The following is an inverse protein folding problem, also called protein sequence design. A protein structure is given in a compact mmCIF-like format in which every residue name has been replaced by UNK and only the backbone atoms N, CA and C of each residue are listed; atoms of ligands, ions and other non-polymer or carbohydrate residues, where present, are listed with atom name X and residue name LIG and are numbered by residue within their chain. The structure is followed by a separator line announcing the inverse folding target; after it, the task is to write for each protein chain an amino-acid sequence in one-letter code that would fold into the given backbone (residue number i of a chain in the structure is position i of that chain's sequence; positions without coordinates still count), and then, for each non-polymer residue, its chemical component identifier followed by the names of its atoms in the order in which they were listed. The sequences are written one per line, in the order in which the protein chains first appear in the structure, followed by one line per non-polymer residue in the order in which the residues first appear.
data_IF_700961369128
#
_entry.id   IF_700961369128
#
_cell.length_a   1.000
_cell.length_b   1.000
_cell.length_c   1.000
_cell.angle_alpha   90.00
_cell.angle_beta   90.00
_cell.angle_gamma   90.00
#
_symmetry.space_group_name_H-M   'P 1'
#
loop_
_entity.id
_entity.type
_entity.pdbx_description
1 polymer ?
#
# COMPACT_ATOMS: atom_id res chain seq x y z
N UNK A 1 -27.92 -17.05 40.93
CA UNK A 1 -27.21 -15.69 41.01
C UNK A 1 -26.90 -15.31 39.09
N UNK A 2 -27.74 -14.43 38.66
CA UNK A 2 -27.13 -14.61 37.22
C UNK A 2 -26.33 -12.98 37.49
N UNK A 3 -24.88 -13.37 36.45
CA UNK A 3 -23.84 -12.25 36.86
C UNK A 3 -23.67 -11.77 34.62
N UNK A 4 -24.62 -10.95 34.45
CA UNK A 4 -24.43 -10.11 32.44
C UNK A 4 -22.92 -10.31 32.62
N UNK A 5 -22.51 -10.01 31.07
CA UNK A 5 -20.92 -9.57 30.70
C UNK A 5 -21.08 -7.88 29.99
N UNK A 6 -20.08 -7.59 30.58
CA UNK A 6 -19.77 -5.94 30.22
C UNK A 6 -19.92 -5.55 28.93
N UNK A 7 -20.45 -4.39 28.61
CA UNK A 7 -20.79 -3.89 27.15
C UNK A 7 -18.75 -3.30 26.80
N UNK A 8 -18.51 -3.64 25.42
CA UNK A 8 -17.45 -2.97 24.40
C UNK A 8 -17.14 -1.18 24.62
N UNK A 9 -16.18 -0.55 24.67
CA UNK A 9 -16.21 1.25 24.72
C UNK A 9 -16.46 1.19 23.35
N UNK A 10 -18.21 2.10 23.16
CA UNK A 10 -18.15 2.71 21.93
C UNK A 10 -16.74 4.39 21.96
N UNK A 11 -16.12 4.24 20.82
CA UNK A 11 -15.56 5.44 20.71
C UNK A 11 -16.43 6.44 19.96
N UNK A 12 -16.74 7.59 20.93
CA UNK A 12 -17.63 8.50 20.13
C UNK A 12 -17.23 9.11 18.79
N UNK A 13 -17.26 9.63 17.88
CA UNK A 13 -16.84 10.28 16.83
C UNK A 13 -17.59 11.59 16.67
N UNK A 14 -16.96 12.56 16.70
CA UNK A 14 -17.30 13.77 16.84
C UNK A 14 -16.96 14.22 15.48
N UNK A 15 -18.22 14.76 14.87
CA UNK A 15 -18.21 15.71 13.82
C UNK A 15 -17.69 17.03 13.88
N UNK A 16 -16.56 17.71 12.95
CA UNK A 16 -16.16 19.11 13.19
C UNK A 16 -17.22 19.27 12.28
N UNK A 17 -18.29 20.23 12.53
CA UNK A 17 -19.10 21.34 11.73
C UNK A 17 -18.32 22.40 11.58
N UNK A 18 -17.91 22.46 10.30
CA UNK A 18 -17.28 23.42 9.89
C UNK A 18 -18.37 23.84 8.75
N UNK A 19 -19.38 24.99 9.01
CA UNK A 19 -19.92 25.99 8.60
C UNK A 19 -19.69 27.23 7.53
N UNK A 20 -18.81 26.31 6.20
CA UNK A 20 -18.93 26.98 5.43
C UNK A 20 -20.06 27.68 4.27
N UNK A 21 -20.68 28.48 4.73
CA UNK A 21 -22.11 29.10 3.62
C UNK A 21 -21.28 29.16 2.11
N UNK A 22 -21.90 28.41 1.88
CA UNK A 22 -21.87 28.59 0.11
C UNK A 22 -22.99 28.38 -0.63
N UNK A 23 -23.77 29.51 -0.85
CA UNK A 23 -25.25 29.84 -1.89
C UNK A 23 -24.65 29.83 -3.39
N UNK A 24 -25.02 28.75 -3.88
CA UNK A 24 -24.93 28.27 -5.49
C UNK A 24 -24.03 28.00 -5.99
N UNK A 25 -24.82 26.55 -6.45
CA UNK A 25 -23.94 25.23 -6.77
C UNK A 25 -25.53 25.10 -7.63
N UNK A 26 -25.27 24.73 -9.44
CA UNK A 26 -25.82 24.60 -10.10
C UNK A 26 -26.05 22.78 -10.25
N UNK A 27 -27.44 22.23 -9.99
CA UNK A 27 -27.45 21.08 -9.97
C UNK A 27 -26.76 19.56 -11.05
N UNK A 28 -25.86 20.61 -12.13
CA UNK A 28 -25.00 19.29 -12.79
C UNK A 28 -23.80 19.67 -13.01
N UNK A 29 -23.11 20.50 -12.13
CA UNK A 29 -21.83 19.61 -12.29
C UNK A 29 -21.14 18.62 -11.59
N UNK A 30 -20.08 18.27 -11.85
CA UNK A 30 -19.45 17.38 -11.33
C UNK A 30 -18.79 18.06 -9.87
N UNK A 31 -18.51 17.36 -8.81
CA UNK A 31 -17.92 17.50 -7.53
C UNK A 31 -16.41 18.02 -7.77
N UNK A 32 -16.16 18.96 -7.03
CA UNK A 32 -14.84 19.79 -7.46
C UNK A 32 -13.98 18.58 -7.03
N UNK A 33 -12.73 19.21 -7.67
CA UNK A 33 -11.68 17.67 -7.49
C UNK A 33 -10.94 18.03 -6.32
N UNK A 34 -10.18 17.24 -5.31
CA UNK A 34 -9.93 17.23 -3.67
C UNK A 34 -8.68 18.95 -3.91
N UNK A 35 -8.81 19.33 -3.21
CA UNK A 35 -7.46 20.53 -2.82
C UNK A 35 -6.22 19.62 -3.18
N UNK A 36 -5.77 20.42 -3.74
CA UNK A 36 -4.34 19.68 -4.04
C UNK A 36 -3.21 19.64 -3.26
N UNK A 37 -2.26 19.09 -2.64
CA UNK A 37 -1.51 18.80 -1.23
C UNK A 37 -0.37 20.03 -1.41
N UNK A 38 -0.50 20.79 -0.76
CA UNK A 38 0.19 22.02 -0.59
C UNK A 38 2.03 21.67 -0.72
N UNK A 39 2.50 22.70 -1.66
CA UNK A 39 3.98 22.53 -2.16
C UNK A 39 4.95 23.03 -1.23
N UNK A 40 5.04 21.90 0.12
CA UNK A 40 6.29 22.57 0.55
C UNK A 40 6.84 21.48 1.05
N UNK A 41 7.88 20.85 0.22
CA UNK A 41 8.82 20.01 0.65
C UNK A 41 9.30 19.57 -0.91
N UNK A 42 10.96 20.20 -0.29
CA UNK A 42 11.51 20.34 -1.32
C UNK A 42 12.50 18.87 -1.61
N UNK A 43 12.11 18.55 -3.20
CA UNK A 43 13.55 18.12 -4.01
C UNK A 43 14.74 17.19 -3.44
N UNK A 44 15.06 16.11 -4.09
CA UNK A 44 15.99 15.71 -4.83
C UNK A 44 16.42 14.35 -4.85
N UNK A 45 15.87 13.95 -6.02
CA UNK A 45 16.29 12.93 -6.51
C UNK A 45 15.76 12.93 -8.48
N UNK A 46 16.40 13.16 -8.79
CA UNK A 46 16.31 13.59 -10.79
C UNK A 46 17.84 12.70 -11.43
N UNK A 47 17.11 11.96 -11.94
CA UNK A 47 17.98 10.78 -12.64
C UNK A 47 18.88 11.78 -13.96
N UNK A 48 19.89 11.53 -14.77
CA UNK A 48 20.06 12.09 -15.53
C UNK A 48 21.13 10.86 -16.27
N UNK A 49 19.98 10.98 -17.42
CA UNK A 49 20.74 9.97 -18.83
C UNK A 49 21.12 11.23 -19.38
N UNK A 50 22.83 10.69 -20.01
CA UNK A 50 23.48 11.35 -20.18
C UNK A 50 23.18 11.62 -22.10
N UNK A 51 23.54 12.68 -22.26
CA UNK A 51 24.17 13.23 -23.93
C UNK A 51 24.64 14.35 -24.23
N UNK A 52 25.81 14.74 -24.21
CA UNK A 52 26.08 16.38 -24.62
C UNK A 52 27.47 16.68 -24.48
N UNK A 53 28.24 16.17 -24.88
CA UNK A 53 29.65 17.21 -25.48
C UNK A 53 29.12 18.46 -25.33
N UNK A 54 30.78 19.02 -24.26
CA UNK A 54 31.58 20.67 -24.64
C UNK A 54 32.54 20.52 -23.49
N UNK A 55 33.42 20.13 -24.31
CA UNK A 55 34.88 20.72 -23.82
C UNK A 55 34.94 22.30 -23.75
N UNK A 56 35.86 23.53 -23.20
CA UNK A 56 36.72 24.26 -23.34
C UNK A 56 37.15 24.90 -22.22
N UNK A 57 38.51 24.20 -21.61
CA UNK A 57 39.79 25.43 -21.35
C UNK A 57 39.49 25.47 -19.84
N UNK A 58 40.22 25.21 -18.71
CA UNK A 58 41.18 25.67 -17.72
C UNK A 58 41.88 26.81 -17.66
N UNK A 59 42.44 27.55 -16.63
CA UNK A 59 43.49 28.35 -16.27
C UNK A 59 43.42 28.82 -15.13
N UNK A 60 43.75 28.86 -13.98
CA UNK A 60 44.32 29.63 -12.65
C UNK A 60 43.53 28.53 -11.44
N UNK A 61 45.27 27.84 -10.77
CA UNK A 61 45.11 27.34 -9.27
C UNK A 61 44.91 28.90 -9.03
N UNK A 62 44.32 28.67 -7.60
CA UNK A 62 44.89 28.40 -6.36
C UNK A 62 44.49 27.35 -5.28
N UNK A 63 45.85 26.60 -4.98
CA UNK A 63 45.64 25.47 -3.85
C UNK A 63 44.56 25.84 -2.96
N UNK A 64 43.71 24.85 -2.91
CA UNK A 64 42.89 25.19 -1.48
C UNK A 64 42.79 23.67 -1.32
N UNK A 65 43.66 22.73 -0.27
CA UNK A 65 43.53 22.44 0.36
C UNK A 65 41.93 21.02 0.75
N UNK A 66 42.47 20.22 0.14
CA UNK A 66 41.33 18.77 0.65
C UNK A 66 41.39 18.97 2.50
N UNK A 67 40.08 19.72 2.94
CA UNK A 67 39.69 19.47 3.55
C UNK A 67 39.39 17.94 3.63
N UNK A 68 40.28 16.92 4.38
CA UNK A 68 40.47 15.81 4.60
C UNK A 68 39.28 15.46 6.12
N UNK A 69 38.21 15.35 5.47
CA UNK A 69 37.20 14.70 6.98
C UNK A 69 38.08 13.72 7.38
N UNK A 70 38.80 13.87 8.73
CA UNK A 70 39.22 13.36 9.75
C UNK A 70 37.93 12.68 10.80
N UNK A 71 37.79 11.12 9.93
CA UNK A 71 37.22 9.74 10.62
C UNK A 71 38.02 10.13 11.55
N UNK A 72 37.87 10.41 12.46
CA UNK A 72 38.10 9.92 14.12
C UNK A 72 37.60 8.29 14.38
N UNK A 73 38.38 8.12 13.93
CA UNK A 73 38.58 6.83 14.24
C UNK A 73 38.94 6.56 15.65
N UNK A 74 38.53 6.61 16.61
CA UNK A 74 39.18 5.83 17.68
C UNK A 74 40.29 4.99 16.89
N UNK A 75 41.84 5.30 16.86
CA UNK A 75 42.96 4.41 16.61
C UNK A 75 43.00 3.72 18.25
N UNK A 76 42.16 2.89 18.69
CA UNK A 76 42.24 1.84 19.55
C UNK A 76 44.08 1.85 19.51
N UNK A 77 44.83 2.31 20.86
CA UNK A 77 45.98 2.08 20.42
C UNK A 77 46.44 0.60 20.60
N UNK A 78 47.14 0.38 19.50
CA UNK A 78 47.51 -0.58 19.42
C UNK A 78 48.49 -0.58 20.58
N UNK A 79 47.74 -1.56 21.83
CA UNK A 79 48.90 -1.25 22.94
C UNK A 79 50.21 -1.82 22.51
N UNK A 80 50.63 -1.47 22.74
CA UNK A 80 52.98 -1.37 22.22
C UNK A 80 52.69 -2.92 23.28
N UNK A 81 52.61 -3.70 22.76
CA UNK A 81 53.20 -5.21 22.93
C UNK A 81 54.71 -5.22 23.11
N UNK A 82 54.64 -4.84 24.66
CA UNK A 82 55.84 -4.74 25.15
C UNK A 82 56.92 -6.13 24.64
N UNK A 83 57.82 -6.20 23.95
CA UNK A 83 58.78 -7.38 23.02
C UNK A 83 59.37 -7.46 24.67
N UNK A 84 58.82 -8.44 25.33
CA UNK A 84 59.62 -9.19 26.52
C UNK A 84 61.00 -8.73 26.64
N UNK A 85 61.91 -8.66 25.14
CA UNK A 85 63.21 -8.31 25.84
C UNK A 85 63.83 -9.68 25.75
N UNK A 86 65.27 -9.39 24.87
CA UNK A 86 66.49 -10.54 24.93
C UNK A 86 66.68 -11.44 26.09
N UNK A 87 65.95 -11.43 27.62
CA UNK A 87 65.91 -11.55 28.43
C UNK A 87 64.91 -12.48 29.29
N UNK A 88 63.87 -12.49 28.41
CA UNK A 88 62.83 -13.32 28.76
C UNK A 88 62.99 -14.54 28.26
N UNK A 89 63.29 -16.06 29.24
CA UNK A 89 63.48 -16.97 29.19
C UNK A 89 62.36 -17.75 30.31
N UNK A 90 61.61 -18.72 29.84
CA UNK A 90 60.91 -19.78 30.63
C UNK A 90 61.29 -20.48 31.91
N UNK A 91 61.00 -20.09 33.00
CA UNK A 91 61.98 -20.75 34.29
C UNK A 91 62.08 -22.42 33.83
N UNK A 92 61.14 -22.90 33.60
CA UNK A 92 61.40 -24.41 32.89
C UNK A 92 62.02 -24.82 32.39
N UNK A 93 62.63 -23.81 31.44
CA UNK A 93 64.02 -23.73 30.07
C UNK A 93 65.13 -23.14 31.16
N UNK A 94 65.31 -23.02 32.26
CA UNK A 94 66.56 -22.38 32.88
C UNK A 94 67.76 -23.63 33.45
N UNK A 95 66.70 -24.47 33.80
CA UNK A 95 67.12 -25.99 34.75
C UNK A 95 67.46 -26.73 34.13
N UNK A 96 67.96 -26.88 32.17
CA UNK A 96 67.51 -27.74 31.01
C UNK A 96 69.42 -28.13 31.04
N UNK A 97 69.53 -29.16 30.82
CA UNK A 97 70.53 -29.68 30.21
C UNK A 97 70.90 -29.33 28.48
N UNK A 98 72.73 -28.98 28.37
CA UNK A 98 72.52 -28.24 27.07
C UNK A 98 71.88 -29.28 25.56
N UNK A 99 72.06 -30.72 26.10
CA UNK A 99 71.02 -31.52 25.07
C UNK A 99 69.76 -31.14 24.93
N UNK A 100 68.82 -31.25 26.18
CA UNK A 100 67.38 -30.73 26.08
C UNK A 100 66.81 -29.52 25.06
N UNK A 101 67.93 -28.56 25.80
CA UNK A 101 67.74 -26.95 25.06
C UNK A 101 68.53 -27.13 23.84
N UNK A 102 68.74 -28.08 23.22
CA UNK A 102 69.40 -28.28 21.41
C UNK A 102 68.08 -29.25 20.99
N UNK A 103 67.81 -30.00 21.99
CA UNK A 103 66.57 -30.57 21.16
C UNK A 103 65.10 -29.91 21.10
N UNK A 104 65.40 -28.91 21.85
CA UNK A 104 63.55 -28.15 22.52
C UNK A 104 64.45 -27.05 20.89
N UNK A 105 65.39 -26.47 20.48
CA UNK A 105 65.19 -25.59 19.77
C UNK A 105 65.43 -26.35 18.35
N UNK A 106 65.73 -27.49 18.19
CA UNK A 106 65.50 -28.04 16.96
C UNK A 106 64.31 -28.21 16.62
N UNK A 107 63.54 -28.04 17.18
CA UNK A 107 61.57 -28.88 17.29
C UNK A 107 60.84 -27.15 17.22
N UNK A 108 60.31 -26.82 15.87
CA UNK A 108 59.88 -25.34 16.39
C UNK A 108 58.40 -25.62 16.91
N UNK A 109 57.74 -26.95 16.25
CA UNK A 109 56.33 -27.05 17.39
C UNK A 109 56.15 -27.11 18.70
N UNK A 110 57.27 -27.78 19.77
CA UNK A 110 57.80 -27.85 21.18
C UNK A 110 57.72 -26.29 21.76
N UNK A 111 58.77 -25.29 21.10
CA UNK A 111 58.70 -23.64 20.73
C UNK A 111 57.29 -23.29 21.08
N UNK A 112 57.02 -23.75 20.24
CA UNK A 112 55.38 -22.68 19.58
C UNK A 112 54.35 -23.12 21.06
N UNK A 113 54.42 -24.95 21.51
CA UNK A 113 53.58 -24.76 22.59
C UNK A 113 53.51 -24.63 24.17
N UNK A 114 55.59 -24.28 23.74
CA UNK A 114 55.99 -23.41 25.04
C UNK A 114 56.14 -22.13 25.23
N UNK A 115 55.63 -21.40 24.12
CA UNK A 115 55.37 -19.86 23.95
C UNK A 115 53.47 -19.16 24.19
N UNK A 116 53.22 -20.33 23.58
CA UNK A 116 51.68 -20.15 24.06
C UNK A 116 50.95 -21.09 25.31
N UNK A 117 51.44 -22.00 25.80
CA UNK A 117 51.14 -22.99 27.38
C UNK A 117 51.14 -21.76 28.28
N UNK A 118 49.97 -21.97 28.92
CA UNK A 118 49.65 -21.41 30.08
C UNK A 118 50.51 -21.06 31.00
N UNK A 119 51.47 -22.08 31.21
CA UNK A 119 52.40 -21.99 32.37
C UNK A 119 53.75 -21.04 31.79
N UNK A 120 53.94 -20.86 30.52
CA UNK A 120 55.55 -20.28 30.31
C UNK A 120 54.88 -19.42 29.09
N UNK A 121 53.94 -18.95 28.88
CA UNK A 121 53.42 -18.10 27.37
C UNK A 121 54.17 -16.57 28.73
N UNK A 122 54.76 -15.53 28.21
CA UNK A 122 54.48 -14.16 28.65
C UNK A 122 53.13 -13.70 28.81
N UNK A 123 53.11 -12.45 29.53
CA UNK A 123 51.62 -12.05 29.84
C UNK A 123 51.44 -11.07 28.87
N UNK A 124 52.48 -10.35 27.91
CA UNK A 124 52.32 -9.96 26.58
C UNK A 124 51.37 -10.92 25.40
N UNK A 125 51.47 -11.89 25.57
CA UNK A 125 51.22 -12.42 24.38
C UNK A 125 49.40 -12.57 24.92
N UNK A 126 48.95 -12.80 26.24
CA UNK A 126 47.78 -12.74 26.88
C UNK A 126 46.60 -11.52 26.47
N UNK A 127 47.84 -10.09 26.81
CA UNK A 127 47.63 -8.81 26.96
C UNK A 127 47.04 -8.82 25.18
N UNK A 128 47.77 -9.30 24.18
CA UNK A 128 47.49 -9.21 22.78
C UNK A 128 46.43 -9.94 22.15
N UNK A 129 46.03 -10.91 22.78
CA UNK A 129 45.45 -11.98 22.17
C UNK A 129 43.20 -11.20 23.13
N UNK A 130 43.51 -10.58 23.88
CA UNK A 130 42.42 -10.52 24.58
C UNK A 130 41.23 -9.29 23.75
N UNK A 131 41.87 -8.55 23.61
CA UNK A 131 41.56 -7.39 22.63
C UNK A 131 40.49 -8.06 21.04
N UNK A 132 41.18 -9.60 20.16
CA UNK A 132 41.30 -9.78 19.83
C UNK A 132 40.18 -11.00 20.41
N UNK A 133 40.34 -11.62 21.10
CA UNK A 133 38.81 -12.37 21.54
C UNK A 133 37.62 -11.44 22.20
N UNK A 134 37.61 -10.54 22.69
CA UNK A 134 36.57 -9.08 22.75
C UNK A 134 35.78 -9.05 21.39
N UNK A 135 36.93 -8.77 20.00
CA UNK A 135 36.36 -8.74 19.36
C UNK A 135 35.98 -9.50 18.20
N UNK A 136 36.00 -10.65 18.56
CA UNK A 136 35.41 -11.58 18.04
C UNK A 136 34.73 -11.94 18.67
N UNK A 137 33.95 -12.34 20.15
CA UNK A 137 33.10 -12.50 20.49
C UNK A 137 31.97 -11.15 20.12
N UNK A 138 32.28 -9.75 20.14
CA UNK A 138 31.57 -8.83 19.70
C UNK A 138 31.29 -9.22 18.32
N UNK A 139 32.03 -9.54 17.57
CA UNK A 139 31.85 -9.94 15.63
C UNK A 139 30.36 -11.35 15.70
N UNK A 140 30.18 -12.26 16.87
CA UNK A 140 29.84 -13.58 16.88
C UNK A 140 28.03 -12.65 17.28
N UNK A 141 28.16 -11.78 18.86
CA UNK A 141 26.88 -11.36 19.36
C UNK A 141 25.88 -9.93 18.67
N UNK A 142 27.27 -9.45 17.36
CA UNK A 142 26.17 -8.96 16.14
C UNK A 142 25.91 -9.85 15.23
N UNK A 143 26.35 -10.62 14.67
CA UNK A 143 26.26 -11.83 13.60
C UNK A 143 24.95 -12.55 14.24
N UNK A 144 24.80 -12.89 15.27
CA UNK A 144 23.43 -13.54 15.65
C UNK A 144 22.62 -12.32 15.42
N UNK A 145 23.12 -11.38 16.14
CA UNK A 145 21.74 -9.93 16.30
C UNK A 145 20.96 -10.01 14.83
N UNK A 146 22.03 -9.71 13.51
CA UNK A 146 21.82 -9.47 12.52
C UNK A 146 21.04 -10.86 11.67
N UNK A 147 21.13 -12.19 12.19
CA UNK A 147 20.45 -13.49 11.90
C UNK A 147 19.03 -13.22 12.47
N UNK A 148 18.51 -12.83 13.56
CA UNK A 148 17.15 -12.80 14.43
C UNK A 148 17.03 -11.42 13.96
N UNK A 149 17.03 -10.19 12.72
CA UNK A 149 16.69 -9.19 12.60
C UNK A 149 16.08 -10.03 11.10
N UNK A 150 16.89 -10.66 10.66
CA UNK A 150 16.43 -11.04 9.15
C UNK A 150 15.76 -12.18 9.08
N UNK A 151 15.55 -12.80 10.26
CA UNK A 151 14.20 -13.48 10.42
C UNK A 151 12.51 -13.01 10.96
N UNK A 152 12.96 -12.03 11.70
CA UNK A 152 11.91 -10.76 12.15
C UNK A 152 11.34 -9.81 10.66
N UNK A 153 12.20 -9.75 9.85
CA UNK A 153 12.24 -8.99 8.68
C UNK A 153 11.29 -9.95 7.70
N UNK A 154 11.68 -11.41 7.14
CA UNK A 154 11.20 -12.17 6.85
C UNK A 154 9.21 -12.76 6.77
N UNK A 155 9.60 -12.52 8.39
CA UNK A 155 8.20 -12.49 8.89
C UNK A 155 7.07 -11.39 8.82
N UNK A 156 7.34 -10.00 9.09
CA UNK A 156 6.93 -8.70 8.47
C UNK A 156 6.63 -8.80 7.08
N UNK A 157 7.42 -9.24 6.16
CA UNK A 157 7.29 -9.04 4.65
C UNK A 157 6.17 -10.73 3.77
N UNK A 158 6.08 -11.85 4.82
CA UNK A 158 5.38 -12.91 4.41
C UNK A 158 3.99 -12.19 4.91
N UNK A 159 4.14 -11.17 6.57
CA UNK A 159 2.65 -11.14 6.98
C UNK A 159 2.04 -10.13 6.14
N UNK A 160 3.02 -9.02 5.20
CA UNK A 160 2.56 -8.32 4.85
C UNK A 160 2.21 -8.36 3.12
N UNK A 161 2.56 -9.33 2.83
CA UNK A 161 2.14 -10.13 1.40
C UNK A 161 0.74 -10.88 1.55
N UNK A 162 1.34 -11.25 2.91
CA UNK A 162 -0.32 -12.02 2.95
C UNK A 162 -1.75 -10.85 3.01
N UNK A 163 -1.47 -9.89 4.18
CA UNK A 163 -2.40 -8.97 4.28
C UNK A 163 -2.52 -8.03 2.89
N UNK A 164 -1.93 -7.57 1.94
CA UNK A 164 -1.86 -7.14 1.08
C UNK A 164 -2.79 -7.87 -0.66
N UNK A 165 -2.36 -9.25 -0.16
CA UNK A 165 -3.11 -10.28 -0.85
C UNK A 165 -4.57 -10.04 -0.26
N UNK A 166 -4.92 -9.99 0.79
CA UNK A 166 -6.02 -10.35 1.29
C UNK A 166 -6.64 -8.80 0.97
N UNK A 167 -6.54 -7.73 1.12
CA UNK A 167 -6.93 -6.43 1.00
C UNK A 167 -7.40 -6.28 -0.84
N UNK A 168 -6.67 -7.05 -1.58
CA UNK A 168 -6.95 -6.93 -3.14
C UNK A 168 -8.34 -8.13 -3.30
N UNK A 169 -8.11 -9.11 -2.66
CA UNK A 169 -9.34 -10.21 -2.35
C UNK A 169 -10.62 -9.28 -2.32
N UNK A 170 -10.46 -8.59 -1.17
CA UNK A 170 -11.65 -7.40 -0.90
C UNK A 170 -12.05 -6.64 -1.59
N UNK A 171 -11.13 -5.65 -2.37
CA UNK A 171 -11.62 -5.00 -3.33
C UNK A 171 -12.07 -5.29 -4.14
N UNK A 172 -11.90 -6.43 -5.00
CA UNK A 172 -12.24 -7.26 -6.42
C UNK A 172 -13.84 -7.34 -5.84
N UNK A 173 -14.07 -8.50 -4.62
CA UNK A 173 -15.25 -8.33 -4.22
C UNK A 173 -15.95 -7.28 -3.93
N UNK A 174 -15.83 -6.32 -3.27
CA UNK A 174 -16.37 -4.75 -3.07
C UNK A 174 -16.89 -4.59 -4.69
N UNK A 175 -15.81 -4.28 -5.35
CA UNK A 175 -16.15 -4.11 -7.10
C UNK A 175 -17.25 -5.18 -7.89
N UNK A 176 -17.13 -6.30 -7.24
CA UNK A 176 -18.48 -6.88 -7.88
C UNK A 176 -19.45 -7.01 -7.43
N UNK A 177 -19.61 -6.58 -5.90
CA UNK A 177 -20.92 -6.44 -5.31
C UNK A 177 -20.94 -4.69 -5.68
N UNK A 178 -20.78 -4.12 -6.15
CA UNK A 178 -20.94 -2.96 -6.54
C UNK A 178 -21.24 -2.75 -7.36
N UNK A 179 -21.04 -3.49 -8.71
CA UNK A 179 -21.42 -3.73 -10.05
C UNK A 179 -22.63 -4.20 -10.21
N UNK A 180 -22.92 -5.48 -9.15
CA UNK A 180 -24.17 -6.46 -8.64
C UNK A 180 -25.45 -5.23 -8.72
N UNK A 181 -24.81 -4.51 -7.56
CA UNK A 181 -25.84 -3.51 -7.32
C UNK A 181 -26.36 -2.52 -7.94
N UNK A 182 -25.21 -2.29 -9.17
CA UNK A 182 -25.52 -0.79 -10.04
C UNK A 182 -26.51 -1.67 -11.07
N UNK A 183 -26.15 -2.99 -11.48
CA UNK A 183 -27.28 -3.81 -12.20
C UNK A 183 -28.40 -4.10 -11.78
N UNK A 184 -28.38 -4.19 -10.74
CA UNK A 184 -29.60 -4.28 -9.84
C UNK A 184 -30.82 -3.20 -9.79
N UNK A 185 -29.89 -1.89 -9.47
CA UNK A 185 -30.68 -0.63 -9.46
C UNK A 185 -31.05 -0.47 -10.77
N UNK A 186 -30.21 -0.51 -11.66
CA UNK A 186 -30.34 0.16 -13.49
C UNK A 186 -31.52 0.48 -14.07
N UNK A 187 -32.55 -0.95 -13.80
CA UNK A 187 -34.12 -0.83 -14.40
C UNK A 187 -34.80 0.14 -13.48
N UNK A 188 -34.22 0.75 -12.60
CA UNK A 188 -35.08 1.90 -10.87
C UNK A 188 -34.11 3.58 -11.39
N UNK A 189 -33.17 2.63 -12.42
CA UNK A 189 -32.75 4.21 -12.24
C UNK A 189 -33.49 5.48 -12.98
N UNK A 190 -33.48 6.99 -12.93
CA UNK A 190 -34.78 7.90 -13.18
C UNK A 190 -34.66 7.66 -15.16
N UNK A 191 -33.89 7.84 -15.66
CA UNK A 191 -33.41 7.47 -16.95
C UNK A 191 -34.05 5.85 -17.77
N UNK A 192 -33.76 4.92 -16.98
CA UNK A 192 -34.56 3.75 -17.56
C UNK A 192 -36.09 3.60 -16.88
N UNK A 193 -37.05 4.06 -15.75
CA UNK A 193 -37.90 4.47 -15.75
C UNK A 193 -38.94 5.78 -16.84
N UNK A 194 -38.21 6.56 -16.95
CA UNK A 194 -38.37 7.46 -17.95
C UNK A 194 -38.91 6.79 -19.78
N UNK A 195 -37.62 6.33 -20.18
CA UNK A 195 -37.49 4.97 -21.02
C UNK A 195 -38.88 4.14 -21.03
N UNK A 196 -38.69 3.64 -19.85
CA UNK A 196 -39.78 2.71 -19.74
C UNK A 196 -41.26 3.14 -20.23
N UNK A 197 -41.53 4.35 -19.28
CA UNK A 197 -42.90 5.37 -19.31
C UNK A 197 -42.58 5.87 -20.99
N UNK A 198 -42.23 6.47 -21.31
CA UNK A 198 -41.89 7.08 -23.02
C UNK A 198 -42.44 5.17 -24.19
N UNK A 199 -41.77 4.66 -23.96
CA UNK A 199 -41.97 3.16 -24.47
C UNK A 199 -43.50 2.58 -24.41
N UNK A 200 -43.80 2.55 -23.02
CA UNK A 200 -45.62 2.59 -22.84
C UNK A 200 -46.87 3.44 -22.83
N UNK A 201 -45.95 4.50 -23.15
CA UNK A 201 -46.89 5.84 -24.48
C UNK A 201 -46.55 5.14 -25.86
N UNK A 202 -45.92 4.68 -26.11
CA UNK A 202 -45.64 4.66 -27.82
C UNK A 202 -46.43 2.90 -27.97
N UNK A 203 -46.31 2.00 -26.71
CA UNK A 203 -47.26 0.79 -26.88
C UNK A 203 -48.56 0.97 -27.02
N UNK A 204 -48.92 1.89 -25.86
CA UNK A 204 -50.43 1.89 -25.70
C UNK A 204 -50.62 2.76 -27.53
N UNK A 205 -50.42 3.87 -27.71
CA UNK A 205 -50.76 4.64 -29.05
C UNK A 205 -51.21 3.34 -30.38
N UNK A 206 -49.68 2.29 -30.19
CA UNK A 206 -49.76 1.07 -31.55
C UNK A 206 -50.99 0.31 -31.08
N UNK A 207 -51.20 0.18 -29.77
CA UNK A 207 -52.70 -0.58 -29.47
C UNK A 207 -54.17 -0.03 -29.57
N UNK A 208 -54.15 1.35 -29.40
CA UNK A 208 -55.07 1.79 -30.10
C UNK A 208 -55.24 2.13 -31.85
N UNK A 209 -54.07 1.90 -32.54
CA UNK A 209 -54.12 2.28 -33.56
C UNK A 209 -54.27 0.94 -34.49
N UNK A 210 -53.86 -0.13 -33.89
CA UNK A 210 -54.47 -1.58 -33.95
C UNK A 210 -55.79 -1.82 -33.73
N UNK A 211 -56.36 -1.15 -32.50
CA UNK A 211 -57.92 -1.75 -32.39
C UNK A 211 -58.94 -0.83 -33.27
N UNK A 212 -58.40 0.60 -33.98
CA UNK A 212 -59.10 1.04 -35.03
C UNK A 212 -58.81 0.70 -36.12
N UNK A 213 -57.59 -0.39 -36.97
CA UNK A 213 -57.36 -1.30 -37.49
C UNK A 213 -57.91 -2.29 -38.08
N UNK A 214 -57.99 -3.01 -36.75
CA UNK A 214 -58.70 -4.32 -36.49
C UNK A 214 -60.44 -4.17 -36.52
N UNK A 215 -61.04 -2.58 -36.08
CA UNK A 215 -62.30 -2.58 -36.18
C UNK A 215 -63.19 -2.01 -37.85
N UNK A 216 -62.26 -1.13 -38.25
CA UNK A 216 -61.95 -0.48 -40.17
C UNK A 216 -62.02 -2.03 -40.93
N UNK A 217 -61.20 -3.10 -40.65
CA UNK A 217 -60.72 -4.02 -41.43
C UNK A 217 -61.77 -5.06 -41.14
N UNK A 218 -62.64 -5.20 -40.12
CA UNK A 218 -64.17 -6.16 -40.32
C UNK A 218 -64.85 -5.62 -41.49
N UNK A 219 -65.09 -7.10 -41.77
CA UNK A 219 -66.48 -6.75 -43.54
C UNK A 219 -67.43 -5.92 -43.17
N UNK A 220 -67.20 -4.92 -42.43
CA UNK A 220 -68.83 -3.72 -41.85
C UNK A 220 -70.11 -4.57 -41.06
N UNK A 221 -69.23 -5.92 -40.94
CA UNK A 221 -70.64 -6.67 -40.47
C UNK A 221 -70.46 -6.73 -38.57
N UNK A 222 -70.22 -6.15 -37.86
CA UNK A 222 -69.87 -6.00 -36.48
C UNK A 222 -71.55 -5.90 -36.15
N UNK A 223 -71.97 -6.73 -34.56
CA UNK A 223 -73.09 -6.65 -34.23
C UNK A 223 -73.08 -5.65 -33.09
N UNK A 224 -74.31 -5.11 -33.20
CA UNK A 224 -73.95 -3.78 -32.09
C UNK A 224 -73.25 -4.15 -30.89
N UNK A 225 -73.75 -5.28 -30.60
CA UNK A 225 -73.14 -5.62 -29.15
C UNK A 225 -71.83 -5.96 -29.30
N UNK A 226 -70.87 -6.28 -30.07
CA UNK A 226 -69.78 -6.34 -30.65
C UNK A 226 -69.23 -4.89 -30.47
N UNK A 227 -69.92 -4.15 -31.62
CA UNK A 227 -69.41 -2.50 -31.52
C UNK A 227 -69.41 -2.00 -30.23
N UNK A 228 -70.40 -2.27 -29.25
CA UNK A 228 -70.35 -1.19 -27.70
C UNK A 228 -69.07 -1.73 -27.26
N UNK A 229 -68.95 -2.72 -27.36
CA UNK A 229 -67.89 -3.48 -25.96
C UNK A 229 -66.55 -3.23 -27.17
N UNK A 230 -66.25 -2.78 -28.14
CA UNK A 230 -65.08 -2.10 -28.55
C UNK A 230 -64.75 -0.68 -28.54
N UNK A 231 -65.95 0.48 -28.12
CA UNK A 231 -65.95 1.35 -27.82
C UNK A 231 -65.79 1.84 -26.33
N UNK A 232 -66.08 0.53 -25.55
CA UNK A 232 -65.98 0.58 -24.64
C UNK A 232 -64.02 0.08 -24.02
N UNK A 233 -63.73 -0.83 -24.76
CA UNK A 233 -62.58 -1.42 -24.84
C UNK A 233 -61.57 -0.04 -25.53
N UNK A 234 -62.15 0.50 -26.49
CA UNK A 234 -61.30 1.97 -26.88
C UNK A 234 -61.05 2.64 -26.33
N UNK A 235 -62.42 3.30 -25.46
CA UNK A 235 -62.62 4.62 -24.54
C UNK A 235 -61.41 3.99 -23.60
N UNK A 236 -61.35 2.84 -22.73
CA UNK A 236 -60.19 2.83 -21.44
C UNK A 236 -58.90 2.72 -21.99
N UNK A 237 -58.53 2.09 -23.41
CA UNK A 237 -57.31 1.91 -23.66
C UNK A 237 -57.22 3.30 -24.16
N UNK A 238 -57.91 4.08 -24.33
CA UNK A 238 -57.13 5.55 -24.81
C UNK A 238 -57.30 6.49 -23.69
N UNK A 239 -58.06 6.48 -22.38
CA UNK A 239 -57.67 7.05 -21.09
C UNK A 239 -56.58 6.80 -20.49
N UNK A 240 -55.74 5.45 -20.97
CA UNK A 240 -54.51 4.43 -20.21
C UNK A 240 -53.25 5.24 -21.16
N UNK A 241 -53.27 5.59 -22.51
CA UNK A 241 -52.93 6.52 -23.57
C UNK A 241 -52.48 8.02 -22.98
N UNK A 242 -54.01 8.51 -22.72
CA UNK A 242 -53.81 9.86 -22.25
C UNK A 242 -52.86 10.67 -20.60
N UNK A 243 -53.30 9.45 -19.74
CA UNK A 243 -52.79 9.42 -18.47
C UNK A 243 -50.89 9.15 -18.53
N UNK A 244 -50.30 8.18 -19.39
CA UNK A 244 -49.65 8.01 -19.56
C UNK A 244 -48.37 9.03 -20.30
N UNK A 245 -49.34 9.78 -21.56
CA UNK A 245 -48.57 11.04 -21.86
C UNK A 245 -48.73 11.99 -21.15
N UNK A 246 -49.74 13.11 -20.30
CA UNK A 246 -49.80 13.23 -19.11
C UNK A 246 -48.64 13.61 -18.16
N UNK A 247 -48.57 12.26 -17.95
CA UNK A 247 -47.50 11.95 -16.45
C UNK A 247 -45.55 12.09 -17.24
N UNK A 248 -45.61 11.65 -18.82
CA UNK A 248 -44.44 12.00 -19.81
C UNK A 248 -44.49 13.41 -19.57
N UNK A 249 -45.48 14.26 -20.03
CA UNK A 249 -45.07 15.81 -20.14
C UNK A 249 -44.89 16.07 -18.64
N UNK A 250 -45.45 16.57 -18.05
CA UNK A 250 -45.49 16.64 -16.74
C UNK A 250 -43.75 16.26 -15.76
N UNK A 251 -43.25 14.62 -16.51
CA UNK A 251 -41.76 14.17 -16.12
C UNK A 251 -41.35 15.40 -16.71
N UNK A 252 -41.56 15.63 -18.55
CA UNK A 252 -40.30 16.48 -18.64
C UNK A 252 -40.52 17.66 -18.61
N UNK A 253 -41.15 18.34 -17.87
CA UNK A 253 -41.71 19.49 -16.91
C UNK A 253 -40.56 19.62 -15.44
N UNK A 254 -40.23 18.68 -15.28
CA UNK A 254 -39.77 18.22 -13.76
C UNK A 254 -41.09 18.35 -12.63
N UNK A 255 -42.32 18.38 -12.99
CA UNK A 255 -43.14 18.05 -11.95
C UNK A 255 -43.62 16.83 -11.63
N UNK A 256 -42.16 16.03 -11.52
CA UNK A 256 -42.67 14.14 -10.94
C UNK A 256 -42.56 14.52 -9.48
N UNK A 257 -43.40 13.95 -8.68
CA UNK A 257 -43.94 13.46 -7.20
C UNK A 257 -45.02 14.54 -6.94
N UNK A 258 -45.66 15.24 -7.33
CA UNK A 258 -46.82 15.96 -6.50
C UNK A 258 -47.76 15.41 -5.88
N UNK A 259 -47.90 14.83 -4.77
CA UNK A 259 -48.93 14.86 -3.72
C UNK A 259 -49.34 16.48 -3.15
N UNK A 260 -49.47 17.70 -3.92
CA UNK A 260 -49.81 18.70 -3.27
C UNK A 260 -51.24 18.72 -3.17
#
# INVERSE_FOLDING_TARGET
MSSSPSPYPTSSYTPHRNSQSYSGIDPNAPPPPPPKPNSRDVSRQGTPAGTGNQSFSRPGEPSVQYEGRQENVPREQLQQIQDPGDQWLPKILMDKSKQDLAYALSNPALLAALTHSTATAHPSISTSQEPLKSALDDNIALATHLLELESRLDHLRSSTQAQLLSTHALERQWKQKQSEMDRTLAPFSPSSLYQRLGQGVQEQEMMCRAMEESFLEGDGVATEREASDWVRKYRESKKVYYSRRERKDRWDEGRVGGWR
#
